data_IF_566956280821
#
_entry.id   IF_566956280821
#
_cell.length_a   1.000
_cell.length_b   1.000
_cell.length_c   1.000
_cell.angle_alpha   90.00
_cell.angle_beta   90.00
_cell.angle_gamma   90.00
#
_symmetry.space_group_name_H-M   'P 1'
#
loop_
_entity.id
_entity.type
_entity.pdbx_description
1 polymer ?
#
# COMPACT_ATOMS: atom_id res chain seq x y z
N UNK A 1 -14.46 -7.40 -1.08
CA UNK A 1 -14.06 -6.26 -2.18
C UNK A 1 -14.42 -7.22 -3.75
N UNK A 2 -14.91 -7.85 -3.91
CA UNK A 2 -15.94 -8.11 -4.99
C UNK A 2 -14.62 -8.82 -6.64
N UNK A 3 -13.36 -8.86 -5.89
CA UNK A 3 -12.33 -9.56 -6.68
C UNK A 3 -11.79 -10.51 -5.96
N UNK A 4 -11.02 -11.67 -7.12
CA UNK A 4 -10.61 -12.92 -7.10
C UNK A 4 -9.01 -12.07 -6.53
N UNK A 5 -8.35 -13.08 -5.41
CA UNK A 5 -7.18 -13.28 -5.04
C UNK A 5 -6.37 -13.69 -6.70
N UNK A 6 -5.06 -12.82 -6.36
CA UNK A 6 -4.07 -13.45 -7.37
C UNK A 6 -3.12 -14.46 -7.22
N UNK A 7 -2.46 -15.21 -7.82
CA UNK A 7 -1.57 -16.45 -7.36
C UNK A 7 -0.87 -16.12 -5.94
N UNK A 8 -0.51 -14.95 -5.19
CA UNK A 8 0.52 -14.85 -4.34
C UNK A 8 -0.23 -14.98 -3.34
N UNK A 9 -0.37 -16.11 -2.23
CA UNK A 9 -1.31 -16.22 -1.19
C UNK A 9 -0.23 -16.06 0.01
N UNK A 10 -1.00 -14.80 0.50
CA UNK A 10 -0.81 -14.45 1.61
C UNK A 10 -0.32 -15.32 2.98
N UNK A 11 -0.07 -16.46 2.98
CA UNK A 11 0.18 -17.05 3.91
C UNK A 11 1.69 -17.56 3.76
N UNK A 12 2.51 -17.25 2.43
CA UNK A 12 3.18 -17.83 2.10
C UNK A 12 4.42 -16.39 1.61
N UNK A 13 4.00 -15.22 1.27
CA UNK A 13 4.28 -13.71 1.30
C UNK A 13 3.35 -13.06 2.15
N UNK A 14 4.04 -12.85 3.47
CA UNK A 14 3.25 -12.01 4.26
C UNK A 14 2.90 -10.71 3.87
N UNK A 15 3.60 -10.03 3.63
CA UNK A 15 3.24 -8.71 2.95
C UNK A 15 1.99 -8.47 2.61
N UNK A 16 1.76 -9.39 1.66
CA UNK A 16 -0.10 -9.40 0.67
C UNK A 16 -0.95 -9.43 1.18
N UNK A 17 -0.59 -9.67 2.75
CA UNK A 17 -1.97 -9.84 3.19
C UNK A 17 -1.98 -8.26 3.77
N UNK A 18 -1.60 -7.67 3.82
CA UNK A 18 -2.21 -6.43 3.96
C UNK A 18 -2.17 -5.48 2.86
N UNK A 19 -1.28 -5.55 1.73
CA UNK A 19 -1.39 -5.26 0.74
C UNK A 19 -3.09 -5.59 0.21
N UNK A 20 -3.50 -6.93 0.09
CA UNK A 20 -5.07 -7.38 -0.29
C UNK A 20 -6.11 -6.85 0.44
N UNK A 21 -6.03 -6.37 1.86
CA UNK A 21 -7.02 -5.72 2.96
C UNK A 21 -7.02 -4.77 2.62
N UNK A 22 -6.21 -3.79 1.93
CA UNK A 22 -5.77 -2.22 2.02
C UNK A 22 -5.90 -1.73 0.58
N UNK A 23 -5.96 -2.56 -0.78
CA UNK A 23 -6.03 -2.02 -1.80
C UNK A 23 -6.93 -1.17 -2.24
N UNK A 24 -6.65 -0.47 -3.16
CA UNK A 24 -7.78 0.81 -3.37
C UNK A 24 -8.75 0.50 -4.59
N UNK A 25 -8.83 -0.61 -5.00
CA UNK A 25 -9.04 -1.62 -6.28
C UNK A 25 -9.52 -3.44 -5.54
N UNK A 26 -9.43 -3.33 -4.53
CA UNK A 26 -9.87 -4.72 -3.99
C UNK A 26 -8.39 -5.59 -4.20
N UNK A 27 -8.62 -6.88 -4.47
CA UNK A 27 -7.15 -7.92 -4.01
C UNK A 27 -6.46 -8.03 -5.20
N UNK A 28 -5.64 -6.82 -5.63
CA UNK A 28 -4.47 -6.77 -6.59
C UNK A 28 -2.77 -6.62 -6.12
N UNK A 29 -2.33 -7.63 -6.70
CA UNK A 29 -0.73 -7.45 -6.47
C UNK A 29 -0.07 -6.28 -7.20
N UNK A 30 -0.42 -5.63 -8.16
CA UNK A 30 -0.03 -4.72 -8.99
C UNK A 30 0.06 -3.13 -8.04
N UNK A 31 -0.91 -3.39 -7.06
CA UNK A 31 -0.82 -1.90 -6.18
C UNK A 31 0.06 -2.02 -5.17
N UNK A 32 0.98 -3.08 -4.96
CA UNK A 32 2.15 -2.91 -3.66
C UNK A 32 2.31 -4.46 -4.20
N UNK A 33 3.49 -4.90 -4.81
CA UNK A 33 4.02 -5.99 -4.80
C UNK A 33 4.79 -6.93 -4.14
N UNK A 34 4.52 -6.72 -2.87
CA UNK A 34 5.23 -6.91 -1.60
C UNK A 34 5.64 -8.38 -1.79
N UNK A 35 5.13 -9.15 -3.10
CA UNK A 35 5.78 -10.65 -2.89
C UNK A 35 6.64 -10.53 -3.69
N UNK A 36 7.30 -9.59 -4.28
CA UNK A 36 8.92 -9.01 -4.61
C UNK A 36 9.93 -9.05 -3.91
N UNK A 37 9.34 -7.75 -2.71
CA UNK A 37 9.87 -7.81 -1.64
C UNK A 37 10.40 -8.68 -0.79
N UNK A 38 9.45 -9.39 -0.37
CA UNK A 38 9.06 -10.78 0.08
C UNK A 38 10.29 -11.98 -0.24
N UNK A 39 10.85 -11.35 -1.47
CA UNK A 39 11.37 -13.00 -2.29
C UNK A 39 12.89 -12.05 -2.46
N UNK A 40 13.38 -10.52 -1.88
CA UNK A 40 14.59 -9.97 -1.99
C UNK A 40 14.40 -8.88 -2.64
N UNK A 41 13.55 -7.98 -3.55
CA UNK A 41 13.43 -7.06 -3.93
C UNK A 41 14.10 -5.99 -2.93
N UNK A 42 14.88 -4.85 -3.67
CA UNK A 42 15.18 -4.06 -2.63
C UNK A 42 15.70 -2.83 -3.53
N UNK A 43 14.72 -1.93 -2.56
CA UNK A 43 15.18 -0.78 -3.29
C UNK A 43 15.06 1.02 -1.76
N UNK A 44 16.56 0.60 -1.56
CA UNK A 44 16.82 1.25 -0.14
C UNK A 44 16.61 2.73 -0.24
N UNK A 45 16.68 3.38 -1.35
CA UNK A 45 16.76 4.66 -1.46
C UNK A 45 15.19 4.83 -0.90
N UNK A 46 14.16 4.14 -0.92
CA UNK A 46 12.83 4.80 -0.76
C UNK A 46 12.24 4.15 0.30
N UNK A 47 13.66 3.40 1.09
CA UNK A 47 12.92 2.21 2.49
C UNK A 47 12.59 1.30 2.38
N UNK A 48 12.47 0.81 0.86
CA UNK A 48 12.18 -0.91 0.50
C UNK A 48 12.74 -1.72 0.73
N UNK A 49 12.98 -2.43 2.37
CA UNK A 49 13.99 -3.43 2.18
C UNK A 49 13.32 -4.63 2.75
N UNK A 50 13.73 -5.66 2.56
CA UNK A 50 12.79 -7.14 2.75
C UNK A 50 13.33 -7.35 4.30
N UNK A 51 12.16 -7.66 4.95
CA UNK A 51 12.16 -8.36 6.31
C UNK A 51 12.11 -9.57 6.62
N UNK A 52 12.16 -10.63 5.11
CA UNK A 52 11.60 -11.74 5.18
C UNK A 52 10.11 -12.33 5.32
N UNK A 53 9.71 -13.07 4.41
CA UNK A 53 8.69 -13.39 3.80
C UNK A 53 7.39 -13.70 4.79
N UNK A 54 7.62 -14.62 5.93
CA UNK A 54 7.00 -14.99 6.82
C UNK A 54 6.77 -13.83 8.08
N UNK A 55 7.85 -12.85 8.04
CA UNK A 55 7.48 -11.79 9.57
C UNK A 55 6.52 -11.10 8.83
N UNK A 56 5.32 -10.96 10.11
CA UNK A 56 4.37 -10.05 10.32
C UNK A 56 4.60 -8.57 10.76
N UNK A 57 5.12 -8.45 11.48
CA UNK A 57 5.46 -7.58 13.14
C UNK A 57 6.51 -6.55 11.96
N UNK A 58 5.79 -5.47 11.95
CA UNK A 58 6.73 -4.06 11.65
C UNK A 58 6.59 -4.37 9.94
N UNK A 59 5.74 -5.17 9.14
CA UNK A 59 6.13 -4.79 8.00
C UNK A 59 4.92 -4.14 7.24
N UNK A 60 3.95 -3.88 7.71
CA UNK A 60 2.97 -2.58 7.36
C UNK A 60 3.81 -1.23 6.74
N UNK A 61 5.16 -0.94 7.63
CA UNK A 61 5.93 0.25 7.34
C UNK A 61 6.68 -0.41 5.78
N UNK A 62 6.48 -1.17 5.24
CA UNK A 62 7.11 -1.42 4.13
C UNK A 62 6.18 -1.53 3.38
N UNK A 63 5.06 -2.02 3.33
CA UNK A 63 3.78 -2.12 2.64
C UNK A 63 3.68 -0.96 2.00
N UNK A 64 3.28 0.05 3.36
CA UNK A 64 3.02 1.87 2.81
C UNK A 64 4.20 2.32 1.95
N UNK A 65 5.27 1.93 2.04
CA UNK A 65 6.15 2.32 0.95
C UNK A 65 5.83 1.53 -0.56
N UNK A 66 6.03 0.62 -0.46
CA UNK A 66 5.68 -0.13 -1.60
C UNK A 66 4.47 0.21 -2.67
N UNK A 67 3.44 0.42 -1.66
CA UNK A 67 2.02 0.88 -2.42
C UNK A 67 2.14 2.72 -2.89
N UNK A 68 2.64 3.06 -2.26
CA UNK A 68 3.02 4.45 -2.90
C UNK A 68 4.26 4.92 -4.00
N UNK A 69 4.87 3.85 -3.84
CA UNK A 69 5.82 4.33 -4.93
C UNK A 69 5.21 3.16 -6.33
N UNK A 70 5.05 2.08 -5.59
CA UNK A 70 3.64 1.35 -7.19
C UNK A 70 3.04 2.56 -7.67
N UNK A 71 2.00 3.34 -6.81
CA UNK A 71 1.41 4.00 -7.31
C UNK A 71 1.78 5.04 -8.11
N UNK A 72 3.05 5.63 -7.68
CA UNK A 72 3.88 6.72 -9.27
C UNK A 72 4.32 5.69 -10.48
N UNK A 73 4.69 4.38 -10.26
CA UNK A 73 4.40 3.62 -11.60
C UNK A 73 2.85 3.41 -11.82
N UNK A 74 2.05 3.16 -11.66
CA UNK A 74 0.61 3.35 -12.33
C UNK A 74 0.83 4.90 -12.98
N UNK A 75 0.73 5.75 -12.24
CA UNK A 75 0.36 6.89 -12.57
C UNK A 75 1.18 7.59 -14.01
N UNK A 76 2.33 6.62 -13.94
CA UNK A 76 3.07 7.10 -15.34
C UNK A 76 3.07 5.93 -16.32
N UNK A 77 2.31 5.24 -15.86
CA UNK A 77 1.70 4.03 -17.07
C UNK A 77 2.73 2.97 -17.08
N UNK A 78 3.80 2.84 -16.19
CA UNK A 78 4.96 2.05 -16.08
C UNK A 78 5.02 0.68 -16.10
N UNK A 79 4.97 -0.37 -16.66
CA UNK A 79 5.20 -1.38 -16.29
C UNK A 79 6.39 -1.68 -15.29
N UNK A 80 5.69 -2.55 -14.06
CA UNK A 80 5.73 -3.21 -12.80
C UNK A 80 7.38 -3.76 -12.72
N UNK A 81 7.66 -4.83 -14.26
CA UNK A 81 8.76 -5.92 -14.37
C UNK A 81 10.16 -4.93 -14.72
N UNK A 82 9.59 -3.43 -14.82
CA UNK A 82 10.86 -2.81 -15.88
C UNK A 82 11.68 -2.27 -14.19
N UNK A 83 11.29 -2.15 -13.32
CA UNK A 83 12.04 -1.85 -11.58
C UNK A 83 13.08 -1.35 -11.94
N UNK A 84 13.09 -0.20 -12.79
CA UNK A 84 14.48 0.94 -12.69
C UNK A 84 14.80 0.83 -11.12
N UNK A 85 16.40 1.38 -10.73
CA UNK A 85 16.44 2.21 -9.21
C UNK A 85 15.94 3.27 -9.19
N UNK A 86 15.42 3.99 -7.81
CA UNK A 86 14.85 4.54 -7.34
C UNK A 86 15.55 6.02 -8.20
N UNK A 87 16.78 5.98 -8.42
CA UNK A 87 16.87 7.91 -8.64
C UNK A 87 16.79 7.41 -10.45
N UNK A 88 17.07 6.65 -11.03
CA UNK A 88 16.47 6.64 -12.48
C UNK A 88 14.99 6.62 -12.97
N UNK A 89 14.01 6.18 -11.88
CA UNK A 89 12.39 6.29 -11.76
C UNK A 89 12.51 7.98 -11.73
N UNK A 90 12.82 8.15 -10.95
CA UNK A 90 12.77 9.84 -10.18
C UNK A 90 13.17 10.77 -11.44
N UNK A 91 14.64 10.56 -12.15
CA UNK A 91 15.22 11.38 -13.16
C UNK A 91 14.06 10.81 -14.54
N UNK A 92 13.78 9.39 -15.27
CA UNK A 92 12.80 9.50 -15.76
C UNK A 92 11.41 10.66 -15.67
N UNK A 93 11.01 10.63 -14.67
CA UNK A 93 9.82 11.45 -14.05
C UNK A 93 10.24 13.03 -14.72
N UNK A 94 10.94 13.52 -14.00
CA UNK A 94 11.68 14.58 -14.15
C UNK A 94 12.02 15.07 -15.35
N UNK A 95 12.36 14.37 -16.18
CA UNK A 95 12.52 15.08 -17.63
C UNK A 95 11.16 14.46 -18.20
N UNK A 96 10.33 14.17 -18.13
CA UNK A 96 9.16 13.73 -18.53
C UNK A 96 8.19 14.92 -18.58
N UNK A 97 8.15 15.59 -17.08
CA UNK A 97 7.30 16.38 -16.65
C UNK A 97 8.01 17.81 -16.40
N UNK A 98 9.01 17.77 -16.37
CA UNK A 98 10.35 19.10 -16.71
C UNK A 98 10.05 19.64 -14.96
N UNK A 99 8.98 18.92 -14.05
CA UNK A 99 9.19 18.70 -12.66
C UNK A 99 10.58 18.68 -11.69
N UNK A 100 11.63 19.78 -11.42
CA UNK A 100 12.93 18.90 -10.48
C UNK A 100 12.26 18.96 -9.56
N UNK A 101 12.48 17.33 -8.76
CA UNK A 101 12.35 17.13 -7.64
C UNK A 101 12.95 16.13 -7.01
N UNK A 102 13.12 15.71 -5.84
CA UNK A 102 13.93 14.59 -5.08
C UNK A 102 13.05 13.38 -4.93
N UNK A 103 13.52 12.50 -5.02
CA UNK A 103 13.17 10.88 -4.29
C UNK A 103 12.05 10.90 -3.39
N UNK A 104 12.46 12.30 -2.59
CA UNK A 104 11.69 12.21 -0.81
C UNK A 104 10.23 13.00 -1.57
N UNK A 105 10.12 13.68 -2.63
CA UNK A 105 9.15 14.59 -3.24
C UNK A 105 8.12 14.03 -4.07
N UNK A 106 8.77 12.70 -4.52
CA UNK A 106 7.94 11.98 -6.01
C UNK A 106 7.21 10.82 -4.53
N UNK A 107 8.02 10.71 -4.04
CA UNK A 107 7.77 9.21 -2.71
C UNK A 107 5.98 9.57 -2.10
N UNK A 108 6.81 11.25 -1.69
CA UNK A 108 4.98 11.74 -1.21
C UNK A 108 3.93 12.23 -2.03
N UNK A 109 4.87 12.26 -3.32
CA UNK A 109 3.55 12.69 -4.16
C UNK A 109 2.51 10.98 -4.54
N UNK A 110 3.61 9.87 -4.58
CA UNK A 110 2.60 8.49 -4.31
C UNK A 110 1.57 8.14 -2.68
N UNK A 111 2.35 8.86 -1.79
CA UNK A 111 1.44 8.82 -0.68
C UNK A 111 -0.07 9.45 -0.66
N UNK A 112 0.21 10.71 -1.45
CA UNK A 112 -0.91 11.67 -1.32
C UNK A 112 -2.14 11.19 -2.76
N UNK A 113 -1.56 10.71 -3.75
CA UNK A 113 -2.35 9.94 -4.78
C UNK A 113 -2.94 8.68 -3.81
N UNK A 114 -2.26 7.70 -3.15
CA UNK A 114 -2.72 6.61 -2.22
C UNK A 114 -3.88 6.80 -1.66
N UNK A 115 -3.95 8.10 -0.35
CA UNK A 115 -4.54 8.51 0.21
C UNK A 115 -5.78 8.91 -0.58
N UNK A 116 -5.62 10.12 -1.66
CA UNK A 116 -6.91 10.24 -2.54
C UNK A 116 -7.43 9.19 -2.71
N UNK A 117 -7.05 8.04 -3.39
CA UNK A 117 -7.81 7.12 -3.61
C UNK A 117 -8.45 6.32 -2.57
N UNK A 118 -7.94 6.28 -1.07
CA UNK A 118 -8.85 5.54 -0.31
C UNK A 118 -9.73 6.72 0.16
N UNK A 119 -10.02 8.16 -0.05
CA UNK A 119 -10.96 9.54 0.50
C UNK A 119 -11.62 8.93 -0.39
N UNK A 120 -11.64 9.00 -1.51
CA UNK A 120 -12.28 8.32 -2.92
C UNK A 120 -13.23 7.69 -2.69
N UNK A 121 -12.68 5.91 -1.70
CA UNK A 121 -13.22 4.96 -1.69
C UNK A 121 -14.18 5.22 -0.53
N UNK A 122 -13.74 5.72 0.39
CA UNK A 122 -14.29 6.09 1.88
C UNK A 122 -15.94 6.75 1.50
N UNK A 123 -15.61 8.02 0.33
CA UNK A 123 -17.37 8.56 -0.29
C UNK A 123 -17.98 7.54 -0.81
N UNK A 124 -17.86 6.25 -1.57
CA UNK A 124 -18.19 5.59 -2.03
C UNK A 124 -18.67 4.41 -0.75
N UNK A 125 -18.59 4.47 0.43
CA UNK A 125 -19.23 3.99 1.25
C UNK A 125 -17.68 2.53 1.76
N UNK A 126 -17.02 2.53 1.64
CA UNK A 126 -15.68 1.83 1.95
C UNK A 126 -15.70 2.53 3.15
N UNK A 127 -15.39 1.14 4.40
CA UNK A 127 -15.14 1.65 5.53
C UNK A 127 -13.67 0.28 6.14
N UNK A 128 -13.57 0.71 7.54
CA UNK A 128 -12.35 0.13 7.81
C UNK A 128 -12.69 -1.42 7.89
N UNK A 129 -14.12 -2.18 7.93
CA UNK A 129 -14.57 -3.37 8.11
C UNK A 129 -14.32 -4.11 6.98
N UNK A 130 -14.32 -3.26 6.20
CA UNK A 130 -13.92 -3.50 4.48
C UNK A 130 -12.44 -4.27 4.52
N UNK A 131 -11.39 -3.79 4.91
CA UNK A 131 -10.11 -4.08 5.02
C UNK A 131 -9.85 -5.86 5.86
N UNK A 132 -10.24 -6.19 5.10
CA UNK A 132 -10.19 -7.40 5.60
C UNK A 132 -9.59 -9.02 4.62
N UNK A 133 -9.21 -10.06 4.89
CA UNK A 133 -9.20 -11.23 4.10
C UNK A 133 -10.53 -11.92 4.64
N UNK A 134 -10.47 -12.79 2.93
CA UNK A 134 -11.26 -14.01 2.91
C UNK A 134 -10.97 -14.98 4.32
N UNK A 135 -12.05 -15.86 5.08
CA UNK A 135 -11.51 -15.94 6.36
C UNK A 135 -10.17 -17.66 6.29
N UNK A 136 -10.55 -18.34 4.69
CA UNK A 136 -9.21 -19.43 3.54
C UNK A 136 -8.36 -19.11 4.28
N UNK A 137 -7.67 -17.53 4.06
CA UNK A 137 -6.43 -17.74 3.87
C UNK A 137 -5.90 -17.28 5.64
N UNK A 138 -7.19 -17.34 6.11
CA UNK A 138 -6.58 -17.14 7.90
C UNK A 138 -6.35 -19.02 8.46
N UNK A 139 -6.70 -20.01 7.77
CA UNK A 139 -6.18 -21.15 7.90
C UNK A 139 -5.44 -21.80 7.65
N UNK A 140 -4.57 -22.51 8.30
CA UNK A 140 -2.97 -22.67 7.86
C UNK A 140 -3.24 -24.03 6.93
N UNK A 141 -1.67 -23.84 6.11
CA UNK A 141 -2.00 -24.77 4.97
C UNK A 141 -0.76 -25.32 5.32
N UNK A 142 0.01 -26.51 5.10
CA UNK A 142 0.83 -27.70 4.86
C UNK A 142 1.96 -27.35 4.42
N UNK A 143 1.49 -27.00 2.73
CA UNK A 143 2.58 -26.93 1.97
C UNK A 143 2.97 -25.29 1.75
N UNK A 144 3.73 -24.62 1.33
CA UNK A 144 3.63 -23.63 0.79
C UNK A 144 4.52 -22.38 2.16
N UNK A 145 3.05 -22.37 3.30
CA UNK A 145 2.97 -21.42 4.55
C UNK A 145 3.65 -21.86 5.65
N UNK A 146 4.18 -23.36 5.26
CA UNK A 146 4.54 -23.70 6.61
C UNK A 146 3.96 -24.24 8.00
N UNK A 147 2.69 -23.97 7.54
CA UNK A 147 2.02 -23.98 8.60
C UNK A 147 1.45 -22.69 9.27
N UNK A 148 1.56 -21.61 8.55
CA UNK A 148 1.74 -20.26 8.98
C UNK A 148 0.69 -19.05 8.43
N UNK A 149 0.09 -18.67 9.02
CA UNK A 149 -1.08 -17.84 8.70
C UNK A 149 -0.69 -16.03 9.14
N UNK A 150 -0.83 -14.90 8.08
CA UNK A 150 -0.67 -13.99 8.91
C UNK A 150 -1.54 -13.47 9.50
N UNK A 151 -0.88 -12.14 10.89
CA UNK A 151 -1.22 -11.73 11.61
C UNK A 151 -2.30 -10.88 11.19
N UNK A 152 -3.30 -10.70 10.16
CA UNK A 152 -3.74 -9.78 9.98
C UNK A 152 -4.08 -8.38 10.70
N UNK A 153 -5.02 -8.78 11.72
CA UNK A 153 -5.18 -7.41 12.96
C UNK A 153 -4.12 -6.80 13.06
N UNK A 154 -3.05 -7.43 14.00
CA UNK A 154 -2.04 -6.96 14.28
C UNK A 154 -1.53 -5.97 12.86
N UNK A 155 -1.26 -6.37 11.30
CA UNK A 155 -0.29 -5.74 10.38
C UNK A 155 -1.17 -4.96 10.40
N UNK A 156 -2.82 -4.59 10.42
CA UNK A 156 -3.89 -3.36 10.35
C UNK A 156 -3.62 -2.32 10.95
N UNK A 157 -3.56 -2.85 12.44
CA UNK A 157 -3.34 -1.58 13.18
C UNK A 157 -2.20 -1.14 12.89
N UNK A 158 -0.65 -1.72 12.48
CA UNK A 158 0.51 -1.05 11.99
C UNK A 158 0.54 -0.50 10.63
N UNK A 159 -0.42 -0.66 10.09
CA UNK A 159 -0.68 -0.19 8.64
C UNK A 159 -1.50 1.16 9.11
N UNK A 160 -2.71 1.03 9.97
CA UNK A 160 -3.30 2.47 10.26
C UNK A 160 -2.49 3.17 10.82
N UNK A 161 -1.78 3.06 11.68
CA UNK A 161 -0.97 4.12 12.32
C UNK A 161 0.28 4.54 11.72
N UNK A 162 0.93 3.75 10.65
CA UNK A 162 1.60 4.70 9.89
C UNK A 162 1.12 5.33 8.68
N UNK A 163 0.03 4.86 8.08
CA UNK A 163 -1.06 5.80 7.31
C UNK A 163 -1.57 6.80 7.55
N UNK A 164 -1.53 7.06 9.49
CA UNK A 164 -2.54 7.88 10.08
C UNK A 164 -3.80 8.03 9.57
N UNK A 165 -4.28 6.45 9.41
CA UNK A 165 -5.96 6.63 8.95
C UNK A 165 -6.41 6.44 10.04
N UNK A 166 -7.75 6.83 10.88
CA UNK A 166 -8.82 6.48 11.40
C UNK A 166 -9.15 4.97 11.70
N UNK A 167 -9.08 4.54 12.55
CA UNK A 167 -9.26 2.98 13.18
C UNK A 167 -10.80 2.64 13.01
N UNK A 168 -11.45 3.87 13.22
CA UNK A 168 -13.00 3.38 13.39
C UNK A 168 -13.69 3.74 11.73
N UNK A 169 -13.65 4.81 10.87
CA UNK A 169 -14.17 4.83 10.07
C UNK A 169 -13.16 4.49 8.84
N UNK A 170 -11.36 4.23 8.97
CA UNK A 170 -11.00 3.50 7.67
C UNK A 170 -10.33 5.11 7.07
N UNK A 171 -10.63 6.49 7.58
CA UNK A 171 -10.54 7.45 6.34
C UNK A 171 -9.18 7.88 6.95
N UNK A 172 -8.11 8.82 5.87
CA UNK A 172 -6.91 9.58 6.00
C UNK A 172 -7.44 10.37 7.20
N UNK A 173 -6.42 10.92 8.31
CA UNK A 173 -6.66 11.47 9.12
C UNK A 173 -6.94 13.31 8.65
N UNK A 174 -8.31 14.20 9.03
CA UNK A 174 -8.14 15.53 8.21
C UNK A 174 -6.67 16.12 8.44
N UNK A 175 -5.37 15.94 9.14
CA UNK A 175 -4.35 16.71 9.39
C UNK A 175 -3.73 15.82 8.12
N UNK A 176 -3.61 14.71 8.00
CA UNK A 176 -2.78 13.68 7.26
C UNK A 176 -3.20 14.17 5.64
N UNK A 177 -4.43 14.31 5.40
CA UNK A 177 -4.70 14.57 4.10
C UNK A 177 -4.36 16.61 4.06
N UNK A 178 -4.64 17.17 4.73
CA UNK A 178 -4.03 18.81 4.72
C UNK A 178 -2.76 19.05 4.85
N UNK A 179 -1.69 17.91 5.33
CA UNK A 179 -0.46 17.70 5.14
C UNK A 179 0.17 17.21 3.35
N UNK A 180 -0.74 16.06 3.13
CA UNK A 180 -0.81 16.30 1.79
C UNK A 180 -0.81 17.34 0.92
N UNK A 181 -1.35 18.15 0.86
CA UNK A 181 -2.11 19.41 -0.05
C UNK A 181 -3.44 19.40 -0.44
N UNK A 182 -4.47 18.51 0.05
CA UNK A 182 -5.39 17.78 -0.45
C UNK A 182 -6.53 18.64 0.96
N UNK A 183 -6.14 20.04 1.05
CA UNK A 183 -7.20 20.78 2.55
C UNK A 183 -8.72 20.33 1.64
N UNK A 184 -9.25 20.46 0.23
CA UNK A 184 -10.68 20.09 -0.01
C UNK A 184 -11.00 19.05 0.37
N UNK A 185 -10.05 17.64 0.10
CA UNK A 185 -10.79 16.84 0.20
C UNK A 185 -10.88 16.27 1.27
N UNK A 186 -9.97 16.96 2.42
CA UNK A 186 -10.31 16.88 4.12
C UNK A 186 -11.39 17.23 4.63
N UNK A 187 -11.92 18.65 4.00
CA UNK A 187 -13.45 19.16 4.32
C UNK A 187 -14.63 18.45 4.23
N UNK A 188 -14.47 17.74 2.37
CA UNK A 188 -15.25 16.93 1.89
C UNK A 188 -15.39 15.71 2.96
N UNK A 189 -14.25 15.30 2.98
CA UNK A 189 -14.40 14.10 3.70
C UNK A 189 -15.24 13.68 5.52
N UNK A 190 -14.26 14.86 5.67
CA UNK A 190 -14.86 14.84 7.39
C UNK A 190 -16.05 16.35 8.06
N UNK A 191 -16.40 17.09 7.07
CA UNK A 191 -17.14 17.97 7.67
C UNK A 191 -18.48 17.99 6.66
N UNK A 192 -18.54 17.38 5.05
CA UNK A 192 -19.42 17.48 4.42
C UNK A 192 -19.96 15.99 4.84
N UNK A 193 -21.16 15.49 5.76
CA UNK A 193 -21.64 14.88 6.28
C UNK A 193 -23.49 15.63 6.41
#
# INVERSE_FOLDING_TARGET
NGLELPAWDPRAVSGMAAVYATSPRGACHVQGDMYMVDMGLTLSEVGIVPGGRFKTRGKSKVVTKVQDWRTLYNSAIMCMFVNPTAPLFVKLLSEATGWSSDIVWWQRTGERIFDLKRAFNNRLGVKRGNDRLPERLLIPMSNGSRGRTPQVGMMLEEYYAERDWDWQTGKPSRDKLIGLGLPDIAADLWDGS
#
